data_IF_636260795977
#
_entry.id   IF_636260795977
#
_cell.length_a   1.000
_cell.length_b   1.000
_cell.length_c   1.000
_cell.angle_alpha   90.00
_cell.angle_beta   90.00
_cell.angle_gamma   90.00
#
_symmetry.space_group_name_H-M   'P 1'
#
loop_
_entity.id
_entity.type
_entity.pdbx_description
1 polymer ?
#
# COMPACT_ATOMS: atom_id res chain seq x y z
N UNK A 1 5.98 7.75 -18.35
CA UNK A 1 4.65 6.79 -18.34
C UNK A 1 3.67 7.45 -17.66
N UNK A 2 2.21 7.39 -18.05
CA UNK A 2 0.98 7.83 -17.24
C UNK A 2 0.51 6.77 -16.23
N UNK A 3 0.66 6.60 -14.65
CA UNK A 3 0.11 6.18 -14.15
C UNK A 3 -1.35 6.14 -13.38
N UNK A 4 -1.83 5.03 -13.19
CA UNK A 4 -3.25 4.89 -12.42
C UNK A 4 -3.04 5.99 -11.42
N UNK A 5 -4.25 6.75 -11.09
CA UNK A 5 -4.69 7.77 -10.58
C UNK A 5 -4.81 7.32 -9.41
N UNK A 6 -5.28 6.04 -8.74
CA UNK A 6 -5.41 5.68 -7.47
C UNK A 6 -6.85 6.26 -7.25
N UNK A 7 -8.18 6.57 -8.06
CA UNK A 7 -8.98 7.13 -7.13
C UNK A 7 -9.79 6.42 -6.28
N UNK A 8 -10.52 7.46 -5.54
CA UNK A 8 -12.14 6.77 -4.73
C UNK A 8 -13.08 7.87 -5.04
N UNK A 9 -13.41 7.78 -5.56
CA UNK A 9 -14.41 8.69 -6.10
C UNK A 9 -14.16 10.10 -6.84
N UNK A 10 -13.73 11.52 -5.98
CA UNK A 10 -13.68 12.50 -5.91
C UNK A 10 -12.15 12.47 -5.58
N UNK A 11 -11.30 11.57 -5.00
CA UNK A 11 -10.30 11.84 -4.77
C UNK A 11 -8.88 11.04 -5.11
N UNK A 12 -7.63 10.95 -5.21
CA UNK A 12 -6.78 10.29 -5.96
C UNK A 12 -5.62 10.14 -5.40
N UNK A 13 -4.58 9.41 -5.84
CA UNK A 13 -3.22 9.37 -4.97
C UNK A 13 -3.94 8.32 -3.67
N UNK A 14 -4.86 7.72 -3.75
CA UNK A 14 -5.35 6.68 -2.38
C UNK A 14 -5.03 6.03 -1.88
N UNK A 15 -4.00 5.41 -0.68
CA UNK A 15 -3.17 4.69 0.35
C UNK A 15 -3.59 4.09 1.25
N UNK A 16 -3.70 3.24 1.98
CA UNK A 16 -3.35 3.23 3.56
C UNK A 16 -2.50 2.03 3.62
N UNK A 17 -1.66 3.10 5.12
CA UNK A 17 -0.47 2.39 5.30
C UNK A 17 -1.09 2.09 6.82
N UNK A 18 -0.29 0.46 7.00
CA UNK A 18 -0.70 -0.07 8.49
C UNK A 18 0.52 1.08 9.21
N UNK A 19 0.57 1.10 10.34
CA UNK A 19 1.53 0.86 12.01
C UNK A 19 2.72 0.04 11.33
N UNK A 20 3.77 0.75 11.86
CA UNK A 20 4.78 0.01 11.68
C UNK A 20 5.01 -1.06 12.15
N UNK A 21 5.50 -2.07 11.50
CA UNK A 21 5.55 -3.50 12.20
C UNK A 21 7.06 -4.36 11.84
N UNK A 22 7.09 -5.39 11.87
CA UNK A 22 8.09 -6.35 11.62
C UNK A 22 7.96 -7.54 10.65
N UNK A 23 8.93 -7.70 9.54
CA UNK A 23 9.04 -8.76 8.59
C UNK A 23 10.28 -9.11 8.99
N UNK A 24 10.32 -11.01 9.37
CA UNK A 24 11.36 -11.59 9.32
C UNK A 24 11.75 -13.10 8.57
N UNK A 25 12.98 -12.82 7.96
CA UNK A 25 13.11 -14.17 7.13
C UNK A 25 14.79 -14.72 7.30
N UNK A 26 14.86 -15.70 6.86
CA UNK A 26 16.39 -16.71 7.26
C UNK A 26 16.80 -16.87 5.27
N UNK A 27 17.51 -16.03 5.17
CA UNK A 27 17.70 -15.90 3.76
C UNK A 27 18.76 -17.14 3.66
N UNK A 28 18.28 -17.85 2.31
CA UNK A 28 19.41 -19.05 1.91
C UNK A 28 20.72 -18.57 1.40
N UNK A 29 21.27 -19.81 1.05
CA UNK A 29 22.57 -19.29 0.08
C UNK A 29 22.48 -19.21 -1.19
N UNK A 30 23.30 -17.88 -1.63
CA UNK A 30 22.79 -17.17 -3.06
C UNK A 30 21.50 -16.49 -3.07
N UNK A 31 21.27 -15.91 -2.27
CA UNK A 31 20.59 -15.14 -2.01
C UNK A 31 21.28 -13.37 -2.10
N UNK A 32 20.90 -12.30 -2.54
CA UNK A 32 21.69 -11.59 -2.46
C UNK A 32 22.36 -10.39 -1.37
N UNK A 33 21.84 -10.98 -0.05
CA UNK A 33 22.39 -11.27 1.23
C UNK A 33 23.77 -11.45 1.13
N UNK A 34 23.99 -12.57 0.71
CA UNK A 34 25.64 -12.99 0.58
C UNK A 34 26.52 -12.55 -0.66
N UNK A 35 25.65 -11.31 -1.27
CA UNK A 35 26.50 -10.14 -2.03
C UNK A 35 26.97 -8.74 -1.43
N UNK A 36 25.79 -8.50 -0.26
CA UNK A 36 25.39 -7.43 -0.50
C UNK A 36 26.01 -6.85 1.58
N UNK A 37 25.74 -8.32 2.22
CA UNK A 37 25.90 -7.71 3.64
C UNK A 37 27.55 -8.66 4.38
N UNK A 38 28.15 -8.29 4.35
CA UNK A 38 29.67 -8.60 5.31
C UNK A 38 29.66 -9.80 6.52
N UNK A 39 30.29 -10.35 6.59
CA UNK A 39 29.66 -11.83 7.60
C UNK A 39 28.57 -12.20 7.24
N UNK A 40 27.46 -12.32 6.42
CA UNK A 40 26.60 -12.88 5.78
C UNK A 40 26.71 -14.69 6.27
N UNK A 41 25.78 -14.98 7.67
CA UNK A 41 25.83 -16.80 7.79
C UNK A 41 24.24 -16.94 6.81
N UNK A 42 23.95 -17.82 6.10
CA UNK A 42 22.77 -18.14 5.59
C UNK A 42 21.62 -19.18 6.99
N UNK A 43 20.65 -18.90 6.99
CA UNK A 43 19.45 -19.58 7.63
C UNK A 43 19.69 -18.75 9.01
N UNK A 44 20.45 -17.86 9.12
CA UNK A 44 20.07 -16.81 10.09
C UNK A 44 19.08 -15.71 10.59
N UNK A 45 18.65 -15.72 11.08
CA UNK A 45 17.29 -14.42 11.22
C UNK A 45 17.43 -13.33 11.24
N UNK A 46 17.25 -13.00 10.33
CA UNK A 46 16.85 -11.14 10.13
C UNK A 46 15.14 -10.34 10.10
N UNK A 47 15.85 -9.48 11.09
CA UNK A 47 13.92 -8.89 11.20
C UNK A 47 14.56 -7.29 11.13
N UNK A 48 13.45 -6.98 10.16
CA UNK A 48 13.52 -5.60 9.30
C UNK A 48 12.32 -4.58 10.32
N UNK A 49 12.10 -3.29 10.06
CA UNK A 49 10.85 -3.00 9.88
C UNK A 49 10.28 -2.36 8.79
N UNK A 50 9.14 -2.97 8.87
CA UNK A 50 7.95 -2.57 7.23
C UNK A 50 6.77 -1.75 7.49
N UNK A 51 5.88 -2.00 7.00
CA UNK A 51 4.17 -1.49 6.60
C UNK A 51 3.99 -2.16 5.61
N UNK A 52 2.52 -2.57 5.99
CA UNK A 52 1.76 -3.45 4.42
C UNK A 52 1.01 -1.64 3.60
N UNK A 53 1.46 -1.19 2.62
CA UNK A 53 0.83 -0.92 1.70
C UNK A 53 -0.19 -1.09 1.27
N UNK A 54 -1.46 -0.89 1.38
CA UNK A 54 -2.75 -0.91 0.53
C UNK A 54 -3.32 -0.38 -0.66
N UNK A 55 -2.91 0.17 -1.86
CA UNK A 55 -3.37 0.10 -2.73
C UNK A 55 -4.99 -0.22 -3.27
N UNK A 56 -6.03 0.28 -4.23
CA UNK A 56 -7.02 -0.29 -4.87
C UNK A 56 -7.53 0.30 -6.26
N UNK A 57 -7.47 -0.88 -7.14
CA UNK A 57 -7.78 -0.73 -8.46
C UNK A 57 -8.82 -1.24 -9.05
N UNK A 58 -9.36 -0.77 -10.46
CA UNK A 58 -10.55 -1.81 -10.99
C UNK A 58 -10.39 -2.92 -11.22
N UNK A 59 -11.00 -3.87 -11.15
CA UNK A 59 -10.85 -5.45 -11.99
C UNK A 59 -10.69 -5.36 -12.93
N UNK A 60 -9.53 -4.87 -13.51
CA UNK A 60 -9.04 -4.81 -14.93
C UNK A 60 -7.57 -5.20 -14.59
N UNK A 61 -7.40 -6.16 -15.89
CA UNK A 61 -5.84 -6.73 -15.45
C UNK A 61 -4.60 -5.98 -16.16
N UNK A 62 -5.07 -5.25 -17.55
CA UNK A 62 -4.09 -4.01 -18.11
C UNK A 62 -3.52 -2.99 -16.84
N UNK A 63 -4.80 -2.51 -16.40
CA UNK A 63 -4.69 -1.56 -15.35
C UNK A 63 -3.99 -1.91 -14.09
N UNK A 64 -4.44 -3.45 -13.71
CA UNK A 64 -3.25 -3.81 -12.47
C UNK A 64 -2.22 -4.27 -12.98
N UNK A 65 -1.97 -5.14 -14.06
CA UNK A 65 -0.21 -5.10 -14.70
C UNK A 65 0.48 -3.73 -15.17
N UNK A 66 0.09 -2.67 -15.44
CA UNK A 66 0.67 -1.14 -15.68
C UNK A 66 1.40 -0.47 -14.15
N UNK A 67 -0.15 -0.93 -12.71
CA UNK A 67 0.57 -0.81 -11.82
C UNK A 67 1.76 -1.41 -11.07
N UNK A 68 1.27 -2.58 -11.02
CA UNK A 68 2.51 -4.24 -10.77
C UNK A 68 4.02 -3.15 -11.31
N UNK A 69 4.04 -2.95 -12.91
CA UNK A 69 5.48 -2.22 -13.40
C UNK A 69 5.47 -1.58 -12.57
N UNK A 70 4.72 -0.14 -11.80
CA UNK A 70 5.16 0.79 -11.12
C UNK A 70 5.76 0.83 -10.03
N UNK A 71 5.18 -0.38 -9.32
CA UNK A 71 5.49 -0.50 -8.37
C UNK A 71 7.20 -1.49 -8.26
N UNK A 72 7.10 -2.40 -8.57
CA UNK A 72 8.46 -3.19 -9.56
C UNK A 72 9.49 -1.96 -9.79
N UNK A 73 8.90 -1.09 -10.43
CA UNK A 73 10.57 -0.14 -11.00
C UNK A 73 10.51 1.03 -9.46
N UNK A 74 9.84 1.18 -8.60
CA UNK A 74 10.20 2.38 -7.35
C UNK A 74 10.43 1.81 -6.55
N UNK A 75 10.37 0.18 -6.19
CA UNK A 75 10.68 -0.45 -5.40
C UNK A 75 12.07 -0.75 -4.95
N UNK A 76 12.71 -0.73 -4.02
CA UNK A 76 13.73 -1.24 -3.73
C UNK A 76 14.60 -2.25 -3.51
N UNK A 77 13.23 -3.33 -2.92
CA UNK A 77 13.76 -4.90 -3.49
C UNK A 77 14.12 -4.93 -4.78
N UNK A 78 14.90 -6.40 -5.46
CA UNK A 78 14.64 -7.17 -6.35
C UNK A 78 13.08 -7.57 -6.64
N UNK A 79 12.53 -8.04 -5.54
CA UNK A 79 11.08 -7.90 -6.41
C UNK A 79 10.08 -8.08 -5.10
N UNK A 80 9.35 -7.30 -4.63
CA UNK A 80 8.93 -6.70 -3.78
C UNK A 80 7.46 -7.79 -3.57
N UNK A 81 7.48 -7.98 -2.11
CA UNK A 81 6.61 -9.12 -2.21
C UNK A 81 4.88 -8.41 -2.03
N UNK A 82 4.12 -8.82 -3.31
CA UNK A 82 3.02 -7.83 -3.25
C UNK A 82 1.97 -9.55 -3.39
N UNK A 83 0.40 -8.99 -2.74
CA UNK A 83 -0.37 -9.97 -2.64
C UNK A 83 -1.68 -9.45 -3.32
N UNK A 84 -2.23 -9.74 -4.24
CA UNK A 84 -3.62 -9.11 -5.05
C UNK A 84 -4.57 -10.32 -4.40
N UNK A 85 -5.44 -9.46 -4.23
CA UNK A 85 -6.97 -10.15 -3.50
C UNK A 85 -8.49 -9.44 -4.49
N UNK A 86 -8.86 -10.08 -4.62
CA UNK A 86 -10.36 -9.21 -5.10
C UNK A 86 -11.31 -8.84 -4.31
N UNK A 87 -11.57 -8.03 -4.02
CA UNK A 87 -12.73 -7.07 -3.38
C UNK A 87 -13.48 -6.72 -3.67
N UNK A 88 -14.95 -6.00 -2.79
CA UNK A 88 -15.62 -5.35 -2.83
C UNK A 88 -15.35 -4.20 -2.42
N UNK A 89 -15.73 -2.88 -2.65
CA UNK A 89 -15.32 -1.20 -2.19
C UNK A 89 -16.01 -0.52 -2.28
N UNK A 90 -17.25 0.41 -1.18
CA UNK A 90 -17.43 1.24 -1.68
C UNK A 90 -16.64 2.52 -2.77
N UNK A 91 -16.99 3.44 -2.64
CA UNK A 91 -16.61 4.85 -3.51
C UNK A 91 -17.08 5.82 -2.94
N UNK A 92 -16.33 6.78 -2.93
CA UNK A 92 -16.57 7.95 -1.97
C UNK A 92 -17.77 8.84 -2.34
N UNK A 93 -19.25 8.92 -2.13
CA UNK A 93 -19.75 9.74 -3.00
C UNK A 93 -20.52 11.09 -1.85
N UNK A 94 -19.84 11.67 -2.24
CA UNK A 94 -20.45 12.92 -1.22
C UNK A 94 -21.95 13.74 -2.03
N UNK A 95 -22.56 13.81 -1.13
CA UNK A 95 -23.78 14.59 -1.03
C UNK A 95 -24.04 15.99 -0.09
N UNK A 96 -23.86 16.92 -0.79
CA UNK A 96 -24.31 18.30 0.02
C UNK A 96 -25.37 18.53 0.73
N UNK A 97 -26.54 17.84 0.27
CA UNK A 97 -27.73 18.11 0.78
C UNK A 97 -28.24 16.78 1.33
N UNK A 98 -27.10 15.97 2.00
CA UNK A 98 -27.11 15.00 3.03
C UNK A 98 -27.47 15.86 4.48
N UNK A 99 -28.99 15.35 5.20
CA UNK A 99 -29.05 15.76 6.29
C UNK A 99 -28.72 14.81 7.68
N UNK A 100 -28.01 13.63 7.24
CA UNK A 100 -27.87 12.54 8.17
C UNK A 100 -26.74 13.23 9.72
N UNK A 101 -27.15 13.06 10.46
CA UNK A 101 -26.90 13.89 11.80
C UNK A 101 -25.06 13.27 12.15
N UNK A 102 -24.90 12.10 11.43
CA UNK A 102 -24.11 11.39 11.82
C UNK A 102 -22.59 11.87 10.50
N UNK A 103 -22.54 12.58 9.93
CA UNK A 103 -22.03 13.01 8.88
C UNK A 103 -21.20 14.26 9.80
N UNK A 104 -19.80 14.17 9.91
CA UNK A 104 -18.81 15.28 10.52
C UNK A 104 -19.28 16.66 10.31
N UNK A 105 -19.35 17.01 8.76
CA UNK A 105 -20.07 18.33 8.85
C UNK A 105 -21.20 18.44 8.93
N UNK A 106 -22.39 17.87 9.59
CA UNK A 106 -23.67 17.89 9.91
C UNK A 106 -23.47 17.97 11.83
N UNK A 107 -22.37 17.59 12.44
CA UNK A 107 -22.41 17.13 13.92
C UNK A 107 -21.13 18.05 14.60
N UNK A 108 -20.38 18.60 14.13
CA UNK A 108 -19.48 19.46 14.70
C UNK A 108 -18.52 18.80 15.20
N UNK A 109 -18.40 17.55 14.52
CA UNK A 109 -16.99 17.22 15.49
C UNK A 109 -15.43 17.42 14.71
N UNK A 110 -15.88 18.19 13.49
CA UNK A 110 -14.51 18.61 12.42
C UNK A 110 -13.98 17.41 12.02
N UNK A 111 -12.79 17.80 11.16
CA UNK A 111 -11.93 16.80 10.34
C UNK A 111 -10.88 16.38 11.42
N UNK A 112 -10.71 14.79 11.32
CA UNK A 112 -9.86 14.18 11.97
C UNK A 112 -8.39 15.07 12.04
N UNK A 113 -7.14 15.42 12.89
CA UNK A 113 -5.79 15.76 12.80
C UNK A 113 -5.46 14.77 11.76
N UNK A 114 -4.74 15.75 11.00
CA UNK A 114 -3.58 15.18 9.83
C UNK A 114 -2.30 14.89 10.26
N UNK A 115 -1.85 13.52 10.39
CA UNK A 115 -0.39 12.76 10.72
C UNK A 115 0.42 12.87 9.88
N UNK A 116 1.52 13.90 10.14
CA UNK A 116 2.75 13.34 8.75
C UNK A 116 3.33 12.32 9.20
#
# INVERSE_FOLDING_TARGET
>A
MKIHPLSFGRYQRNASISAVGKETTQPEPGSTTTTHVEGFEPGATETYPMVELKISVERDLDTLSSVMDAIIHAHHYEEPVIFVREDWASRAAYNPKSDNPNRWWNNGRGLPDRIE
#
